data_IF_441517224213
#
_entry.id   IF_441517224213
#
_cell.length_a   1.000
_cell.length_b   1.000
_cell.length_c   1.000
_cell.angle_alpha   90.00
_cell.angle_beta   90.00
_cell.angle_gamma   90.00
#
_symmetry.space_group_name_H-M   'P 1'
#
loop_
_entity.id
_entity.type
_entity.pdbx_description
1 polymer ?
#
# COMPACT_ATOMS: atom_id res chain seq x y z
N UNK A 1 4.05 -22.24 -40.45
CA UNK A 1 4.79 -21.26 -39.96
C UNK A 1 4.00 -20.13 -40.68
N UNK A 2 3.61 -19.16 -40.06
CA UNK A 2 3.02 -17.54 -40.30
C UNK A 2 4.20 -17.02 -39.76
N UNK A 3 4.53 -16.08 -41.28
CA UNK A 3 5.35 -15.09 -40.59
C UNK A 3 5.12 -13.97 -40.35
N UNK A 4 6.01 -13.48 -39.21
CA UNK A 4 5.44 -12.00 -38.00
C UNK A 4 5.35 -10.96 -38.85
N UNK A 5 4.05 -11.04 -39.53
CA UNK A 5 4.29 -9.90 -40.66
C UNK A 5 3.62 -8.40 -39.79
N UNK A 6 4.58 -7.43 -39.63
CA UNK A 6 4.56 -6.29 -39.25
C UNK A 6 3.66 -5.31 -39.56
N UNK A 7 2.18 -5.29 -39.07
CA UNK A 7 0.65 -5.15 -39.73
C UNK A 7 0.53 -3.60 -39.16
N UNK A 8 1.25 -3.19 -38.26
CA UNK A 8 1.47 -1.41 -37.05
C UNK A 8 0.02 -2.04 -35.93
N UNK A 9 -0.17 -1.07 -34.71
CA UNK A 9 -1.41 -1.27 -34.12
C UNK A 9 -2.89 -0.47 -34.78
N UNK A 10 -3.50 -1.70 -34.72
CA UNK A 10 -5.23 -0.97 -35.19
C UNK A 10 -5.77 -0.08 -33.79
N UNK A 11 -5.50 -0.73 -32.70
CA UNK A 11 -6.06 0.35 -31.38
C UNK A 11 -5.39 -0.34 -30.50
N UNK A 12 -5.42 0.40 -29.10
CA UNK A 12 -5.16 0.05 -27.79
C UNK A 12 -6.38 -0.09 -26.94
N UNK A 13 -6.16 -0.97 -26.20
CA UNK A 13 -7.37 -1.36 -25.28
C UNK A 13 -7.16 -1.14 -23.91
N UNK A 14 -7.52 -0.96 -23.10
CA UNK A 14 -7.56 -0.91 -21.66
C UNK A 14 -8.73 -1.18 -20.17
N UNK A 15 -8.66 -2.18 -19.40
CA UNK A 15 -9.43 -1.96 -18.23
C UNK A 15 -8.64 -1.70 -16.93
N UNK A 16 -9.79 -1.12 -16.12
CA UNK A 16 -9.26 -0.95 -14.54
C UNK A 16 -9.56 -1.58 -13.51
N UNK A 17 -8.96 -2.53 -13.00
CA UNK A 17 -9.35 -3.13 -12.07
C UNK A 17 -8.65 -3.31 -10.58
N UNK A 18 -9.91 -3.94 -9.53
CA UNK A 18 -9.21 -3.82 -8.19
C UNK A 18 -8.45 -4.79 -7.80
N UNK A 19 -8.66 -6.11 -8.63
CA UNK A 19 -8.20 -7.21 -8.35
C UNK A 19 -7.55 -7.99 -9.87
N UNK A 20 -6.74 -8.28 -9.88
CA UNK A 20 -6.64 -9.26 -10.98
C UNK A 20 -7.37 -10.48 -11.25
N UNK A 21 -8.16 -10.61 -10.26
CA UNK A 21 -9.75 -11.51 -10.36
C UNK A 21 -10.66 -11.04 -10.90
N UNK A 22 -10.78 -9.20 -10.95
CA UNK A 22 -12.30 -8.83 -11.35
C UNK A 22 -12.24 -9.16 -12.76
N UNK A 23 -12.99 -9.68 -13.19
CA UNK A 23 -14.01 -9.96 -14.38
C UNK A 23 -14.95 -8.35 -15.33
N UNK A 24 -13.76 -7.21 -15.77
CA UNK A 24 -13.91 -6.39 -16.36
C UNK A 24 -13.94 -6.28 -17.59
N UNK A 25 -14.96 -5.94 -18.42
CA UNK A 25 -14.54 -5.61 -20.06
C UNK A 25 -13.77 -4.50 -20.41
N UNK A 26 -12.72 -4.60 -21.71
CA UNK A 26 -11.75 -3.85 -22.44
C UNK A 26 -12.57 -3.10 -22.91
N UNK A 27 -12.05 -1.72 -22.41
CA UNK A 27 -12.30 -0.27 -23.24
C UNK A 27 -11.67 0.39 -24.28
N UNK A 28 -11.69 0.30 -25.45
CA UNK A 28 -10.90 0.94 -26.50
C UNK A 28 -9.89 2.44 -26.02
N UNK A 29 -8.99 2.39 -25.71
CA UNK A 29 -8.04 3.76 -25.64
C UNK A 29 -8.41 4.57 -26.66
N UNK A 30 -9.35 6.19 -26.24
CA UNK A 30 -9.37 7.34 -27.59
C UNK A 30 -9.49 8.75 -27.23
N UNK A 31 -8.33 8.42 -25.60
CA UNK A 31 -7.80 9.34 -25.29
C UNK A 31 -7.54 9.70 -23.72
N UNK A 32 -7.12 10.86 -23.33
CA UNK A 32 -6.84 10.75 -21.54
C UNK A 32 -8.27 10.58 -20.61
N UNK A 33 -8.44 9.60 -19.64
CA UNK A 33 -8.94 9.87 -18.95
C UNK A 33 -8.79 9.87 -17.35
N UNK A 34 -9.89 10.22 -16.60
CA UNK A 34 -9.66 10.10 -14.77
C UNK A 34 -9.71 8.67 -14.66
N UNK A 35 -9.29 8.12 -13.56
CA UNK A 35 -9.58 6.62 -12.81
C UNK A 35 -10.89 7.33 -12.08
N UNK A 36 -11.26 8.41 -11.79
CA UNK A 36 -12.56 7.90 -11.41
C UNK A 36 -13.81 8.51 -12.42
N UNK A 37 -13.59 8.84 -13.73
CA UNK A 37 -14.32 8.78 -14.45
C UNK A 37 -14.52 6.99 -15.23
N UNK A 38 -13.28 6.51 -14.99
CA UNK A 38 -13.64 4.73 -15.79
C UNK A 38 -14.23 4.04 -14.46
N UNK A 39 -14.40 4.42 -13.23
CA UNK A 39 -14.12 3.19 -12.03
C UNK A 39 -15.60 3.69 -11.23
N UNK A 40 -16.90 4.09 -11.41
CA UNK A 40 -18.03 4.54 -10.71
C UNK A 40 -17.72 5.51 -10.24
N UNK A 41 -19.06 6.14 -9.64
CA UNK A 41 -19.56 7.56 -9.04
C UNK A 41 -18.80 7.55 -7.97
N UNK A 42 -18.11 6.79 -7.12
CA UNK A 42 -17.74 7.01 -6.16
C UNK A 42 -16.40 6.65 -5.64
N UNK A 43 -15.93 7.77 -5.54
CA UNK A 43 -13.77 7.99 -5.35
C UNK A 43 -13.44 6.46 -5.03
N UNK A 44 -13.04 5.65 -5.72
CA UNK A 44 -12.41 4.38 -5.08
C UNK A 44 -10.57 4.86 -4.55
N UNK A 45 -10.78 5.46 -3.39
CA UNK A 45 -9.34 5.16 -2.67
C UNK A 45 -9.21 3.50 -2.94
N UNK A 46 -7.96 3.22 -3.25
CA UNK A 46 -6.62 2.34 -3.05
C UNK A 46 -6.11 2.09 -4.17
N UNK A 47 -5.63 0.81 -4.57
CA UNK A 47 -4.85 -0.07 -5.36
C UNK A 47 -5.66 0.27 -6.57
N UNK A 48 -5.40 0.26 -8.15
CA UNK A 48 -5.54 -0.02 -9.07
C UNK A 48 -4.96 -0.37 -9.82
N UNK A 49 -4.95 -1.55 -10.50
CA UNK A 49 -4.02 -2.17 -11.51
C UNK A 49 -4.99 -1.75 -13.27
N UNK A 50 -4.22 -1.06 -14.03
CA UNK A 50 -4.35 -0.43 -15.53
C UNK A 50 -3.81 -1.90 -16.36
N UNK A 51 -4.62 -2.50 -16.88
CA UNK A 51 -4.27 -3.58 -17.71
C UNK A 51 -4.84 -3.02 -19.12
N UNK A 52 -3.65 -3.27 -19.87
CA UNK A 52 -3.80 -2.79 -21.16
C UNK A 52 -3.06 -3.66 -22.11
N UNK A 53 -3.09 -3.20 -23.74
CA UNK A 53 -2.92 -4.39 -24.79
C UNK A 53 -3.18 -3.48 -25.99
N UNK A 54 -2.50 -3.79 -27.09
CA UNK A 54 -2.76 -3.21 -28.00
C UNK A 54 -2.61 -4.69 -29.05
N UNK A 55 -3.90 -4.00 -30.21
CA UNK A 55 -4.85 -5.12 -31.48
C UNK A 55 -3.85 -4.52 -32.73
N UNK A 56 -3.29 -5.24 -33.32
CA UNK A 56 -2.87 -4.91 -34.99
C UNK A 56 -4.15 -4.98 -35.56
N UNK A 57 -3.27 -4.90 -37.09
CA UNK A 57 -4.29 -4.64 -38.18
C UNK A 57 -4.66 -5.91 -38.80
N UNK A 58 -4.37 -7.17 -38.37
CA UNK A 58 -4.67 -8.41 -38.37
C UNK A 58 -5.10 -8.62 -37.03
N UNK A 59 -5.17 -8.13 -36.38
CA UNK A 59 -6.11 -8.98 -34.83
C UNK A 59 -5.31 -10.18 -34.25
N UNK A 60 -3.89 -9.67 -34.30
CA UNK A 60 -3.23 -10.35 -33.06
C UNK A 60 -3.35 -9.13 -31.90
N UNK A 61 -3.05 -10.04 -30.47
CA UNK A 61 -3.14 -9.28 -29.80
C UNK A 61 -1.73 -9.60 -28.66
N UNK A 62 -1.51 -8.67 -28.19
CA UNK A 62 0.38 -8.22 -27.66
C UNK A 62 -0.56 -8.80 -26.03
N UNK A 63 0.49 -9.39 -25.46
CA UNK A 63 0.51 -9.58 -23.68
C UNK A 63 -0.23 -8.01 -23.07
N UNK A 64 -0.80 -8.76 -22.76
CA UNK A 64 -1.96 -7.84 -21.27
C UNK A 64 -0.70 -7.28 -20.55
N UNK A 65 -0.16 -6.10 -20.43
CA UNK A 65 0.77 -5.30 -19.41
C UNK A 65 -0.29 -4.40 -18.75
N UNK A 66 0.55 -4.98 -17.26
CA UNK A 66 -0.03 -4.16 -16.02
C UNK A 66 0.41 -2.48 -15.60
N UNK A 67 0.11 -1.78 -15.10
CA UNK A 67 0.36 -0.57 -14.48
C UNK A 67 -0.53 -0.08 -13.35
N UNK A 68 0.27 -0.49 -12.40
CA UNK A 68 -0.50 -0.17 -10.49
C UNK A 68 -0.36 1.16 -10.23
N UNK A 69 -1.08 1.36 -9.80
CA UNK A 69 -1.74 3.39 -9.73
C UNK A 69 -2.52 3.33 -8.17
N UNK A 70 -1.79 4.08 -6.99
CA UNK A 70 -2.60 4.13 -5.95
C UNK A 70 -3.52 5.33 -6.37
N UNK A 71 -5.15 5.51 -5.96
CA UNK A 71 -5.85 6.97 -5.74
C UNK A 71 -5.93 7.25 -4.24
N UNK A 72 -5.40 8.27 -3.90
CA UNK A 72 -5.18 8.56 -2.49
C UNK A 72 -5.64 10.12 -2.12
N UNK A 73 -6.83 10.39 -1.53
CA UNK A 73 -6.70 11.79 -1.10
C UNK A 73 -5.64 12.67 -0.46
N UNK A 74 -4.49 12.24 0.21
CA UNK A 74 -3.72 12.35 0.50
C UNK A 74 -2.86 14.00 0.28
N UNK A 75 -2.74 14.14 -0.84
CA UNK A 75 -2.16 15.64 -1.33
C UNK A 75 -3.26 16.47 -1.35
N UNK A 76 -4.74 16.26 -0.61
CA UNK A 76 -5.81 16.96 -0.63
C UNK A 76 -5.20 18.01 0.50
N UNK A 77 -4.79 17.28 1.41
CA UNK A 77 -5.05 17.43 2.84
C UNK A 77 -3.05 18.21 3.45
N UNK A 78 -3.07 19.00 4.21
CA UNK A 78 -2.06 19.58 4.67
C UNK A 78 -1.86 18.20 5.63
N UNK A 79 -2.16 17.85 6.90
CA UNK A 79 -2.37 17.22 7.43
C UNK A 79 -3.58 15.78 7.66
N UNK A 80 -3.52 14.41 7.72
CA UNK A 80 -4.19 13.26 8.21
C UNK A 80 -3.47 12.66 9.08
N UNK A 81 -4.31 12.80 10.48
CA UNK A 81 -4.40 11.98 11.58
C UNK A 81 -5.32 10.91 11.88
N UNK A 82 -4.97 9.65 11.29
CA UNK A 82 -6.04 8.71 11.50
C UNK A 82 -7.53 8.72 12.61
N UNK A 83 -6.22 8.78 13.98
CA UNK A 83 -7.02 8.66 14.60
C UNK A 83 -7.36 9.96 15.87
N UNK A 84 -6.20 10.67 15.29
CA UNK A 84 -6.77 11.91 16.04
C UNK A 84 -5.29 12.75 15.58
N UNK A 85 -5.85 14.08 15.38
CA UNK A 85 -5.03 15.41 15.26
C UNK A 85 -4.70 16.33 16.38
N UNK A 86 -3.72 16.72 17.14
CA UNK A 86 -3.81 17.99 18.17
C UNK A 86 -2.64 19.15 17.21
N UNK A 87 -3.53 20.07 17.60
CA UNK A 87 -2.51 21.32 17.45
C UNK A 87 -2.38 21.88 18.85
N UNK A 88 -0.97 22.96 18.97
CA UNK A 88 -0.92 23.12 20.32
C UNK A 88 -0.05 24.27 20.24
N UNK A 89 0.00 25.21 21.11
CA UNK A 89 0.39 26.70 21.23
C UNK A 89 0.15 27.69 20.21
N UNK A 90 1.14 28.31 19.86
CA UNK A 90 0.86 29.20 18.25
C UNK A 90 1.36 28.50 17.08
N UNK A 91 0.63 27.13 16.89
CA UNK A 91 0.69 26.01 15.68
C UNK A 91 0.34 27.25 14.45
N UNK A 92 0.73 27.13 13.14
CA UNK A 92 -0.08 27.37 11.60
C UNK A 92 -0.49 26.40 10.84
N UNK A 93 -1.46 25.99 10.61
CA UNK A 93 -1.78 25.13 9.61
C UNK A 93 -2.27 25.40 8.35
N UNK A 94 -1.66 25.81 7.24
CA UNK A 94 -2.37 26.29 5.85
C UNK A 94 -2.88 25.64 4.98
N UNK A 95 -3.98 24.86 4.73
CA UNK A 95 -4.56 23.63 4.30
C UNK A 95 -5.42 22.96 5.35
N UNK A 96 -6.06 22.29 4.49
CA UNK A 96 -7.68 21.18 4.85
C UNK A 96 -6.43 20.30 5.87
N UNK A 97 -6.87 19.88 7.04
CA UNK A 97 -7.29 18.46 7.92
C UNK A 97 -7.94 17.76 8.44
N UNK A 98 -7.73 16.51 8.32
CA UNK A 98 -8.52 15.62 8.03
C UNK A 98 -8.44 14.42 9.15
N UNK A 99 -9.46 13.52 9.85
CA UNK A 99 -8.96 12.84 10.99
C UNK A 99 -10.73 11.58 10.90
N UNK A 100 -10.14 10.83 10.78
CA UNK A 100 -11.86 9.48 11.15
C UNK A 100 -11.94 9.83 12.98
N UNK A 101 -11.26 10.48 13.66
CA UNK A 101 -11.40 10.37 14.75
C UNK A 101 -11.39 11.88 15.20
N UNK A 102 -10.51 12.20 16.59
CA UNK A 102 -10.86 13.22 17.18
C UNK A 102 -10.17 14.42 16.55
N UNK A 103 -10.18 15.76 16.87
CA UNK A 103 -9.24 17.06 16.22
C UNK A 103 -9.37 17.69 17.44
N UNK A 104 -8.48 18.02 18.61
CA UNK A 104 -7.80 19.24 19.41
C UNK A 104 -7.75 20.27 19.03
N UNK A 105 -7.51 21.60 19.06
CA UNK A 105 -6.72 22.68 18.50
C UNK A 105 -6.89 23.75 20.12
N UNK A 106 -5.79 23.69 20.58
CA UNK A 106 -5.39 24.77 21.90
C UNK A 106 -4.64 25.63 21.55
N UNK A 107 -4.63 26.73 22.60
CA UNK A 107 -3.68 27.36 22.60
C UNK A 107 -3.86 28.99 22.14
N UNK A 108 -3.24 28.96 21.05
CA UNK A 108 -3.59 30.16 19.43
C UNK A 108 -3.33 29.47 18.23
N UNK A 109 -3.34 28.42 18.47
CA UNK A 109 -3.09 27.99 17.17
C UNK A 109 -4.33 28.28 15.60
N UNK A 110 -3.79 28.28 14.92
CA UNK A 110 -4.96 28.60 13.89
C UNK A 110 -4.49 27.81 12.49
N UNK A 111 -5.81 27.43 12.20
CA UNK A 111 -6.27 26.59 10.90
C UNK A 111 -6.91 27.37 9.83
N UNK A 112 -6.07 27.42 8.80
CA UNK A 112 -5.62 28.20 7.73
C UNK A 112 -6.81 27.29 6.54
N UNK A 113 -7.40 26.83 6.61
CA UNK A 113 -8.04 25.59 5.85
C UNK A 113 -9.84 24.71 6.60
N UNK A 114 -9.96 23.99 5.79
CA UNK A 114 -11.34 23.28 6.10
C UNK A 114 -10.91 21.82 7.13
N UNK A 115 -11.81 21.83 8.23
CA UNK A 115 -11.51 20.86 9.36
C UNK A 115 -12.50 19.54 9.15
N UNK A 116 -12.33 18.63 9.16
CA UNK A 116 -13.29 17.52 9.29
C UNK A 116 -12.47 16.44 10.10
N UNK A 117 -13.91 16.07 11.06
CA UNK A 117 -13.46 15.17 12.22
C UNK A 117 -14.33 14.56 12.44
N UNK A 118 -14.46 13.29 13.67
CA UNK A 118 -15.78 12.92 13.72
C UNK A 118 -16.04 13.88 14.52
N UNK A 119 -15.41 14.42 15.92
CA UNK A 119 -15.36 15.36 17.22
C UNK A 119 -13.76 16.44 17.16
N UNK A 120 -14.72 17.72 16.95
CA UNK A 120 -13.60 18.68 16.70
C UNK A 120 -13.70 19.60 18.92
N UNK A 121 -12.38 19.43 19.45
CA UNK A 121 -12.45 20.23 20.35
C UNK A 121 -11.63 21.26 20.53
N UNK A 122 -11.77 22.68 20.70
CA UNK A 122 -11.12 23.68 20.30
C UNK A 122 -11.15 24.89 21.75
N UNK A 123 -10.03 24.52 22.49
CA UNK A 123 -9.99 25.07 23.69
C UNK A 123 -8.50 26.77 23.68
N UNK A 124 -9.00 27.56 24.80
CA UNK A 124 -8.08 28.82 24.31
C UNK A 124 -8.38 29.82 23.65
N UNK A 125 -7.88 30.29 22.66
CA UNK A 125 -7.68 31.33 21.23
C UNK A 125 -7.49 30.81 20.18
N UNK A 126 -7.56 29.37 20.35
CA UNK A 126 -7.48 28.77 18.91
C UNK A 126 -8.62 29.09 17.91
N UNK A 127 -8.39 29.07 16.85
CA UNK A 127 -8.89 29.79 15.26
C UNK A 127 -9.45 28.65 13.92
N UNK A 128 -10.15 28.46 13.57
CA UNK A 128 -10.11 27.61 12.61
C UNK A 128 -10.76 28.48 11.77
N UNK A 129 -10.24 28.83 10.02
CA UNK A 129 -11.04 30.04 9.12
C UNK A 129 -11.65 29.51 8.14
N UNK A 130 -11.48 27.74 7.97
CA UNK A 130 -12.25 27.07 6.81
C UNK A 130 -13.39 26.48 7.68
N UNK A 131 -14.26 25.89 6.85
CA UNK A 131 -15.49 25.05 6.97
C UNK A 131 -15.15 24.20 8.00
N UNK A 132 -15.95 23.67 9.19
CA UNK A 132 -15.63 22.72 10.28
C UNK A 132 -17.02 21.85 9.80
N UNK A 133 -16.34 20.79 9.52
CA UNK A 133 -17.55 19.55 9.32
C UNK A 133 -17.03 18.07 10.64
N UNK A 134 -18.10 18.18 11.27
CA UNK A 134 -17.80 17.36 12.48
C UNK A 134 -18.46 16.16 11.96
N UNK A 135 -18.81 15.08 12.82
CA UNK A 135 -19.02 13.25 11.63
C UNK A 135 -18.81 13.17 10.57
N UNK A 136 -17.68 13.56 9.73
CA UNK A 136 -17.01 13.60 8.29
C UNK A 136 -17.46 11.97 7.97
N UNK A 137 -17.65 11.78 6.70
CA UNK A 137 -17.74 10.19 6.47
C UNK A 137 -16.21 9.74 6.61
N UNK A 138 -16.36 8.51 7.18
CA UNK A 138 -14.63 8.29 7.12
C UNK A 138 -13.94 7.65 5.85
N UNK A 139 -12.75 8.32 5.52
CA UNK A 139 -11.97 7.61 4.34
C UNK A 139 -10.95 6.80 5.07
N UNK A 140 -10.49 5.89 4.64
CA UNK A 140 -9.44 4.95 4.23
C UNK A 140 -8.22 4.85 5.62
N UNK A 141 -8.38 4.03 6.46
CA UNK A 141 -7.27 4.14 7.43
C UNK A 141 -5.66 3.61 6.51
N UNK A 142 -6.00 2.91 5.47
CA UNK A 142 -5.19 2.10 5.00
C UNK A 142 -5.19 2.20 3.62
N UNK A 143 -4.60 3.43 2.77
CA UNK A 143 -5.25 3.92 1.87
C UNK A 143 -4.29 2.95 0.55
N UNK A 144 -2.88 2.69 1.26
CA UNK A 144 -1.93 2.08 0.68
C UNK A 144 -1.29 0.79 1.22
N UNK A 145 -1.49 -0.40 1.16
CA UNK A 145 -0.86 -1.45 1.92
C UNK A 145 0.26 -1.24 1.34
N UNK A 146 1.47 -1.47 2.74
CA UNK A 146 2.74 -0.82 2.37
C UNK A 146 3.64 -2.46 2.53
N UNK A 147 3.20 -3.45 3.57
CA UNK A 147 3.62 -4.81 3.18
C UNK A 147 4.37 -5.60 1.70
N UNK A 148 3.18 -5.41 0.57
CA UNK A 148 4.04 -6.36 -0.40
C UNK A 148 5.10 -5.07 -1.19
N UNK A 149 5.05 -3.52 -0.91
CA UNK A 149 6.10 -2.51 -1.31
C UNK A 149 7.15 -2.41 -0.58
N UNK A 150 7.12 -3.31 0.66
CA UNK A 150 8.40 -2.98 1.90
C UNK A 150 9.21 -4.37 1.39
N UNK A 151 8.39 -5.64 0.97
CA UNK A 151 8.90 -6.83 0.94
C UNK A 151 10.07 -6.23 -0.73
N UNK A 152 8.93 -5.72 -1.59
CA UNK A 152 9.81 -5.67 -3.10
C UNK A 152 11.23 -4.31 -2.83
N UNK A 153 11.17 -3.55 -1.82
CA UNK A 153 12.11 -2.48 -1.84
C UNK A 153 13.20 -2.93 -0.89
N UNK A 154 12.95 -3.87 -0.25
CA UNK A 154 13.84 -4.38 0.57
C UNK A 154 15.11 -5.47 -0.25
N UNK A 155 14.59 -5.61 -1.68
CA UNK A 155 15.20 -6.60 -2.47
C UNK A 155 15.58 -5.82 -3.66
N UNK A 156 15.15 -4.37 -3.95
CA UNK A 156 15.00 -3.59 -5.70
C UNK A 156 15.67 -2.31 -5.13
N UNK A 157 15.75 -1.75 -4.03
CA UNK A 157 16.40 -0.27 -3.52
C UNK A 157 17.17 0.07 -4.33
N UNK A 158 17.87 1.42 -4.41
CA UNK A 158 18.64 1.81 -5.14
C UNK A 158 19.81 2.88 -4.19
N UNK A 159 19.55 1.93 -2.81
CA UNK A 159 20.82 2.60 -1.90
C UNK A 159 22.28 2.67 -2.39
N UNK A 160 22.25 1.80 -3.58
CA UNK A 160 24.10 1.89 -4.30
C UNK A 160 23.92 2.75 -5.19
N UNK A 161 22.76 3.87 -5.12
CA UNK A 161 22.83 5.37 -5.94
C UNK A 161 23.35 6.14 -5.15
N UNK A 162 23.02 6.11 -3.17
CA UNK A 162 23.72 7.39 -2.68
C UNK A 162 24.68 7.74 -2.70
N UNK A 163 25.20 9.08 -3.33
CA UNK A 163 26.72 9.81 -3.53
C UNK A 163 27.10 9.85 -1.73
N UNK A 164 28.64 10.05 -1.88
CA UNK A 164 29.53 10.25 -0.73
C UNK A 164 28.27 11.89 -0.53
N UNK A 165 28.61 12.18 1.09
CA UNK A 165 28.31 13.72 1.52
C UNK A 165 28.95 14.39 0.87
N UNK A 166 28.86 16.22 1.31
CA UNK A 166 29.66 17.23 0.67
C UNK A 166 30.78 17.23 1.25
N UNK A 167 30.97 16.69 2.35
CA UNK A 167 32.35 16.27 3.29
C UNK A 167 33.23 15.22 3.37
N UNK A 168 32.50 14.43 1.79
CA UNK A 168 33.30 13.10 1.39
C UNK A 168 32.77 11.70 2.40
N UNK A 169 31.73 12.09 3.27
CA UNK A 169 31.80 10.66 3.96
C UNK A 169 30.25 10.05 3.74
N UNK A 170 30.07 8.59 4.04
CA UNK A 170 29.13 7.79 3.79
C UNK A 170 28.02 8.28 4.29
N UNK A 171 26.64 8.34 4.08
CA UNK A 171 25.70 8.96 4.51
C UNK A 171 24.39 7.56 4.98
N UNK A 172 24.44 6.50 4.55
CA UNK A 172 24.12 5.15 4.53
C UNK A 172 25.27 4.13 5.55
N UNK A 173 24.84 4.00 6.80
CA UNK A 173 26.08 2.83 7.16
C UNK A 173 25.54 1.27 7.46
N UNK A 174 25.91 0.50 8.11
CA UNK A 174 25.85 -1.06 7.76
C UNK A 174 24.68 -1.24 8.01
N UNK A 175 23.60 -0.81 9.03
CA UNK A 175 22.72 -1.51 9.49
C UNK A 175 21.05 -0.51 9.01
N UNK A 176 21.60 0.52 7.90
CA UNK A 176 21.29 1.31 6.89
C UNK A 176 20.50 2.23 7.42
N UNK A 177 21.07 2.80 8.12
CA UNK A 177 20.62 4.33 8.87
C UNK A 177 21.15 5.18 8.17
N UNK A 178 20.18 6.68 7.63
CA UNK A 178 20.59 7.23 6.83
C UNK A 178 20.96 8.32 7.95
N UNK A 179 22.08 8.95 8.23
CA UNK A 179 22.58 9.97 8.92
C UNK A 179 23.26 11.25 8.19
N UNK A 180 22.98 12.31 8.82
CA UNK A 180 23.25 13.48 8.31
C UNK A 180 23.56 14.05 9.03
N UNK A 181 24.70 14.88 9.51
CA UNK A 181 24.63 15.97 10.63
C UNK A 181 26.19 16.92 10.32
N UNK A 182 26.35 17.68 10.85
CA UNK A 182 27.24 18.99 11.08
C UNK A 182 27.71 20.25 9.77
N UNK A 183 26.07 20.57 9.52
CA UNK A 183 26.28 21.06 8.56
C UNK A 183 27.00 20.51 7.11
N UNK A 184 26.71 19.13 7.08
CA UNK A 184 26.84 18.58 5.35
C UNK A 184 25.53 18.84 4.33
N UNK A 185 26.38 18.23 3.58
CA UNK A 185 24.99 18.14 2.59
C UNK A 185 24.94 16.86 1.58
N UNK A 186 23.99 16.57 1.36
CA UNK A 186 23.70 15.28 0.29
C UNK A 186 22.40 15.62 -1.31
N UNK A 187 22.80 15.12 -1.96
CA UNK A 187 21.67 15.09 -3.50
C UNK A 187 21.36 13.82 -3.59
N UNK A 188 20.26 13.24 -3.35
CA UNK A 188 19.93 12.09 -3.88
C UNK A 188 18.95 12.60 -5.18
N UNK A 189 19.61 11.51 -6.07
CA UNK A 189 18.58 11.26 -7.16
C UNK A 189 17.80 10.88 -7.33
N UNK A 190 16.55 10.80 -8.31
CA UNK A 190 15.48 9.72 -8.94
C UNK A 190 15.84 8.64 -8.38
N UNK A 191 14.96 7.90 -7.82
CA UNK A 191 15.40 6.28 -7.16
C UNK A 191 13.81 6.17 -6.52
N UNK A 192 14.15 4.99 -5.95
CA UNK A 192 13.31 4.14 -4.86
C UNK A 192 14.17 3.74 -3.41
N UNK A 193 14.24 4.13 -2.19
CA UNK A 193 15.33 3.95 -1.27
C UNK A 193 14.71 2.98 0.21
N UNK A 194 15.55 2.45 0.66
CA UNK A 194 15.43 1.56 1.99
C UNK A 194 16.36 2.44 2.98
N UNK A 195 15.74 2.13 4.48
CA UNK A 195 16.06 3.05 4.79
C UNK A 195 15.75 2.61 6.34
N UNK A 196 16.42 1.77 6.96
CA UNK A 196 15.86 1.90 8.72
C UNK A 196 15.44 2.49 9.53
N UNK A 197 16.19 3.90 9.55
CA UNK A 197 16.14 5.27 10.38
C UNK A 197 16.19 6.25 9.23
N UNK A 198 16.28 7.70 9.68
CA UNK A 198 16.77 8.33 9.22
C UNK A 198 16.97 9.63 9.76
N UNK A 199 17.80 10.10 10.20
CA UNK A 199 18.49 11.30 11.24
C UNK A 199 18.77 12.74 10.38
N UNK A 200 18.32 13.42 10.67
CA UNK A 200 19.27 14.74 9.67
C UNK A 200 19.50 15.81 10.34
N UNK A 201 20.44 16.18 11.35
CA UNK A 201 20.85 17.02 12.62
C UNK A 201 21.84 18.04 11.94
N UNK A 202 22.20 18.67 12.87
CA UNK A 202 23.32 19.97 13.22
C UNK A 202 23.90 20.84 11.91
N UNK A 203 22.32 21.16 11.18
CA UNK A 203 21.90 22.50 10.28
C UNK A 203 22.51 21.81 8.80
N UNK A 204 21.94 20.46 8.86
CA UNK A 204 22.43 19.31 7.16
C UNK A 204 21.38 19.44 6.46
N UNK A 205 22.01 19.35 5.10
CA UNK A 205 21.16 19.77 4.22
C UNK A 205 20.42 18.45 3.20
N UNK A 206 19.08 17.66 3.07
CA UNK A 206 18.99 16.50 1.84
C UNK A 206 18.34 17.09 0.50
N UNK A 207 19.22 17.08 -0.34
CA UNK A 207 18.01 17.54 -1.39
C UNK A 207 17.54 16.36 -2.77
N UNK A 208 16.58 16.89 -3.26
CA UNK A 208 15.68 15.91 -3.84
C UNK A 208 16.18 16.95 -5.57
N UNK A 209 16.41 15.67 -6.22
CA UNK A 209 16.51 15.49 -7.77
C UNK A 209 15.81 14.46 -8.42
N UNK A 210 14.31 14.99 -9.12
CA UNK A 210 13.13 14.23 -9.23
C UNK A 210 12.90 13.07 -8.77
N UNK A 211 12.26 12.08 -9.09
CA UNK A 211 11.31 11.44 -8.22
C UNK A 211 12.07 10.69 -7.71
N UNK A 212 11.70 10.84 -5.92
CA UNK A 212 12.63 9.92 -4.68
C UNK A 212 11.60 9.71 -3.99
N UNK A 213 11.68 7.83 -3.96
CA UNK A 213 10.50 7.34 -2.77
C UNK A 213 11.74 7.03 -1.90
N UNK A 214 11.49 6.64 -0.95
CA UNK A 214 11.66 6.39 0.69
C UNK A 214 10.81 5.66 1.17
N UNK A 215 11.69 4.05 1.36
CA UNK A 215 10.76 3.36 2.54
C UNK A 215 11.30 3.30 3.47
N UNK A 216 11.15 3.49 4.85
CA UNK A 216 11.34 3.81 6.16
C UNK A 216 11.19 3.00 7.32
N UNK A 217 11.37 1.80 7.82
CA UNK A 217 11.27 0.70 8.77
C UNK A 217 10.95 1.20 10.24
N UNK A 218 11.71 2.61 10.22
CA UNK A 218 11.80 3.00 11.51
C UNK A 218 11.77 4.95 11.94
N UNK A 219 12.13 5.47 12.55
CA UNK A 219 12.31 6.85 12.80
C UNK A 219 12.64 7.91 11.97
N UNK A 220 11.76 8.64 11.43
CA UNK A 220 12.44 9.77 10.04
C UNK A 220 12.69 11.17 11.57
N UNK A 221 13.78 11.84 11.72
CA UNK A 221 14.34 12.99 12.55
C UNK A 221 14.74 13.87 11.78
N UNK A 222 14.17 15.37 11.58
CA UNK A 222 14.41 16.30 11.05
C UNK A 222 14.74 16.99 12.08
N UNK A 223 16.05 17.53 12.55
CA UNK A 223 16.09 18.17 13.63
C UNK A 223 17.37 19.21 13.64
N UNK A 224 17.61 20.09 14.52
CA UNK A 224 18.80 20.99 14.73
C UNK A 224 19.21 22.16 13.79
N UNK A 225 17.80 22.66 13.01
CA UNK A 225 18.09 23.37 12.10
C UNK A 225 18.31 23.00 11.00
N UNK A 226 17.97 21.76 10.37
CA UNK A 226 18.35 20.62 9.23
C UNK A 226 17.11 21.17 7.94
N UNK A 227 17.17 20.85 6.87
CA UNK A 227 16.70 20.91 5.93
C UNK A 227 16.72 19.58 5.07
N UNK A 228 15.32 19.75 4.75
CA UNK A 228 15.00 17.81 4.14
C UNK A 228 14.35 18.77 2.80
N UNK A 229 14.84 18.84 1.55
CA UNK A 229 14.07 19.51 0.73
C UNK A 229 13.66 20.24 0.37
N UNK A 230 14.68 21.95 0.69
CA UNK A 230 14.08 23.36 0.44
C UNK A 230 13.28 23.78 -1.11
N UNK A 231 14.43 23.29 -1.62
CA UNK A 231 13.76 24.15 -3.38
C UNK A 231 13.28 22.60 -3.80
N UNK A 232 13.33 21.89 -3.86
CA UNK A 232 12.32 21.03 -4.28
C UNK A 232 11.14 20.92 -4.82
N UNK A 233 10.22 20.38 -5.89
CA UNK A 233 9.11 20.09 -5.78
C UNK A 233 8.49 19.27 -4.63
N UNK A 234 7.50 19.13 -3.96
CA UNK A 234 6.80 18.38 -3.20
C UNK A 234 6.63 17.18 -3.48
N UNK A 235 5.73 17.41 -4.98
CA UNK A 235 5.42 15.72 -5.55
C UNK A 235 6.63 14.98 -5.62
N UNK A 236 8.45 15.44 -5.63
CA UNK A 236 9.04 14.58 -6.09
C UNK A 236 9.49 13.99 -4.60
N UNK A 237 9.12 14.28 -3.23
CA UNK A 237 9.60 13.47 -2.31
C UNK A 237 8.80 12.98 -1.85
N UNK A 238 8.38 11.46 -1.82
CA UNK A 238 7.59 10.75 -0.87
C UNK A 238 8.40 9.81 0.07
N UNK A 239 7.53 9.88 1.48
CA UNK A 239 8.55 8.90 2.57
C UNK A 239 7.08 8.03 3.01
N UNK A 240 7.71 6.90 2.79
CA UNK A 240 6.55 5.87 3.56
C UNK A 240 7.19 5.27 4.65
N UNK A 241 6.56 5.06 5.40
CA UNK A 241 7.18 5.14 7.31
C UNK A 241 6.43 3.48 6.86
N UNK A 242 7.25 2.64 7.07
CA UNK A 242 6.16 1.08 7.80
C UNK A 242 6.57 0.41 8.82
N UNK A 243 6.57 0.76 10.05
CA UNK A 243 7.09 -0.12 11.18
C UNK A 243 6.41 -1.21 11.05
N UNK A 244 7.20 -2.43 11.42
CA UNK A 244 6.80 -3.75 11.58
C UNK A 244 6.07 -3.36 12.92
N UNK A 245 4.60 -4.23 12.80
CA UNK A 245 3.95 -4.20 14.22
C UNK A 245 4.39 -5.57 14.63
N UNK A 246 4.90 -5.73 15.63
CA UNK A 246 5.33 -6.41 16.15
C UNK A 246 4.27 -7.73 16.96
N UNK A 247 3.40 -8.66 16.34
CA UNK A 247 2.39 -9.54 16.28
C UNK A 247 2.26 -9.46 18.63
N UNK A 248 3.37 -9.70 19.05
CA UNK A 248 3.68 -9.32 20.61
C UNK A 248 3.47 -8.14 21.47
N UNK A 249 3.53 -7.51 20.94
CA UNK A 249 3.21 -6.18 21.61
C UNK A 249 1.67 -5.51 21.98
N UNK A 250 1.69 -5.69 22.95
CA UNK A 250 0.13 -5.24 23.52
C UNK A 250 -0.36 -3.12 23.34
N UNK A 251 1.01 -2.91 23.41
CA UNK A 251 1.48 -1.05 22.99
C UNK A 251 1.79 -1.00 21.62
N UNK A 252 1.67 -0.76 20.88
CA UNK A 252 2.28 -0.20 19.25
C UNK A 252 3.48 0.93 19.98
N UNK A 253 4.37 0.97 19.82
CA UNK A 253 5.23 1.94 20.35
C UNK A 253 5.33 2.57 18.89
N UNK A 254 4.28 3.29 18.14
CA UNK A 254 4.13 4.13 16.77
C UNK A 254 6.06 4.79 16.71
N UNK A 255 5.89 3.93 15.54
CA UNK A 255 7.24 4.76 14.76
C UNK A 255 7.07 5.96 14.77
N UNK A 256 8.36 7.34 14.29
CA UNK A 256 7.78 8.89 14.68
C UNK A 256 8.68 8.86 13.39
N UNK A 257 7.65 9.65 12.75
CA UNK A 257 8.47 11.07 11.48
C UNK A 257 8.00 12.67 12.47
N UNK A 258 8.95 12.67 12.65
CA UNK A 258 9.30 13.81 13.60
C UNK A 258 10.19 15.09 13.08
N UNK A 259 9.38 16.86 12.93
CA UNK A 259 10.11 17.81 11.88
C UNK A 259 10.34 18.80 13.73
N UNK A 260 11.68 18.70 14.25
CA UNK A 260 11.66 19.47 15.10
C UNK A 260 12.88 20.56 15.14
N UNK A 261 13.46 21.54 16.23
CA UNK A 261 14.98 21.94 16.42
C UNK A 261 15.06 23.10 15.17
N UNK A 262 14.14 23.31 15.29
CA UNK A 262 14.10 25.33 14.09
C UNK A 262 14.28 24.44 12.59
N UNK A 263 13.91 23.44 12.35
CA UNK A 263 14.23 22.38 11.04
C UNK A 263 13.14 22.65 10.15
N UNK A 264 13.54 22.66 8.42
CA UNK A 264 11.97 22.32 7.45
C UNK A 264 12.19 20.97 6.76
N UNK A 265 11.09 20.84 6.27
CA UNK A 265 11.08 19.61 5.76
C UNK A 265 9.58 19.59 4.68
N UNK A 266 10.23 19.41 3.26
CA UNK A 266 9.46 19.59 2.09
C UNK A 266 8.51 18.14 1.36
N UNK A 267 7.95 17.66 1.03
CA UNK A 267 7.61 16.20 0.64
C UNK A 267 6.20 15.79 1.12
N UNK A 268 5.95 14.46 0.38
CA UNK A 268 4.51 13.65 1.24
C UNK A 268 5.06 12.54 2.54
N UNK A 269 4.26 12.18 3.57
CA UNK A 269 4.68 11.28 3.93
C UNK A 269 3.27 10.93 4.24
N UNK A 270 3.67 9.77 4.11
CA UNK A 270 2.62 8.29 4.53
C UNK A 270 3.14 7.16 5.49
N UNK A 271 2.41 7.38 7.08
CA UNK A 271 3.22 6.66 7.74
C UNK A 271 2.01 6.12 9.21
N UNK A 272 1.07 5.40 8.31
CA UNK A 272 0.28 4.96 8.79
C UNK A 272 -0.26 3.91 9.89
N UNK A 273 0.85 3.54 10.78
CA UNK A 273 1.11 3.12 12.04
C UNK A 273 2.05 4.13 12.91
N UNK A 274 2.13 5.26 12.55
CA UNK A 274 3.53 6.36 13.20
C UNK A 274 2.54 7.12 13.25
N UNK A 275 3.27 8.01 14.15
CA UNK A 275 3.10 9.24 14.56
C UNK A 275 3.57 10.46 13.43
N UNK A 276 2.91 11.68 13.25
CA UNK A 276 3.77 12.47 12.50
C UNK A 276 3.74 13.87 12.91
N UNK A 277 5.05 14.67 13.71
CA UNK A 277 5.15 15.99 14.12
C UNK A 277 5.46 16.72 13.53
N UNK A 278 5.72 17.98 13.71
CA UNK A 278 6.05 18.93 13.60
C UNK A 278 5.95 19.93 14.56
N UNK A 279 7.12 20.08 15.13
CA UNK A 279 7.63 20.64 16.46
C UNK A 279 8.02 21.62 16.81
N UNK A 280 8.11 22.80 17.77
CA UNK A 280 8.88 24.05 17.95
C UNK A 280 8.90 25.11 16.63
N UNK A 281 9.25 25.68 16.08
CA UNK A 281 9.83 26.61 15.19
C UNK A 281 9.66 25.81 13.80
N UNK A 282 9.29 25.10 13.92
CA UNK A 282 9.83 23.94 12.56
C UNK A 282 8.78 24.22 11.12
N UNK A 283 9.30 24.60 10.01
CA UNK A 283 8.55 24.30 9.13
C UNK A 283 8.44 23.30 8.10
N UNK A 284 7.31 23.02 7.63
CA UNK A 284 6.86 21.57 6.56
C UNK A 284 5.65 22.10 5.42
N UNK A 285 6.42 21.62 4.56
CA UNK A 285 5.29 22.39 3.31
C UNK A 285 5.04 20.45 2.38
N UNK A 286 3.85 20.11 2.24
CA UNK A 286 3.09 18.78 1.39
C UNK A 286 1.99 18.27 2.44
N UNK A 287 2.02 16.77 2.73
CA UNK A 287 1.31 16.52 3.42
C UNK A 287 1.64 15.31 4.03
N UNK A 288 1.09 15.11 5.51
CA UNK A 288 1.12 14.20 6.39
C UNK A 288 0.13 13.08 6.89
N UNK A 289 0.89 12.41 6.19
CA UNK A 289 -0.45 11.35 6.66
C UNK A 289 -0.10 10.12 8.31
N UNK A 290 -0.39 10.18 9.14
CA UNK A 290 -0.36 9.14 10.31
C UNK A 290 -1.40 8.55 10.55
N UNK A 291 -1.04 7.65 11.80
CA UNK A 291 -2.10 7.13 12.75
C UNK A 291 -2.52 8.38 13.56
N UNK A 292 -1.65 8.56 14.14
CA UNK A 292 -1.78 10.16 14.90
C UNK A 292 -1.20 11.46 14.23
N UNK A 293 -1.35 12.88 14.45
CA UNK A 293 -0.39 13.77 14.17
C UNK A 293 -0.99 15.09 14.77
N UNK A 294 0.83 15.46 14.96
CA UNK A 294 0.70 16.60 15.97
C UNK A 294 1.61 17.82 15.45
N UNK A 295 0.99 18.86 16.00
CA UNK A 295 1.83 20.49 15.49
C UNK A 295 1.85 21.08 16.40
N UNK A 296 2.75 21.47 17.12
CA UNK A 296 3.31 22.23 18.64
C UNK A 296 4.07 23.09 18.41
N UNK A 297 4.44 23.83 19.65
CA UNK A 297 4.65 25.05 19.27
C UNK A 297 4.36 26.24 18.95
N UNK A 298 5.48 26.84 17.56
CA UNK A 298 5.31 27.97 17.03
C UNK A 298 5.58 26.93 15.46
N UNK A 299 5.17 26.24 15.13
CA UNK A 299 5.24 24.96 13.83
C UNK A 299 4.71 25.57 13.31
N UNK A 300 4.82 25.43 11.31
CA UNK A 300 4.46 25.85 10.48
C UNK A 300 4.15 24.52 9.29
N UNK A 301 2.46 24.51 9.13
CA UNK A 301 2.55 23.24 8.36
C UNK A 301 1.95 24.01 6.83
N UNK A 302 2.15 23.60 5.43
CA UNK A 302 1.88 24.15 4.92
C UNK A 302 1.13 23.31 3.49
N UNK A 303 0.16 23.11 2.67
CA UNK A 303 -0.13 22.66 1.73
C UNK A 303 0.22 23.31 0.78
N UNK A 304 1.07 22.96 -0.79
CA UNK A 304 1.28 23.96 -1.39
C UNK A 304 -0.14 23.78 -2.65
N UNK A 305 -1.00 24.85 -3.08
CA UNK A 305 -1.97 25.18 -3.84
C UNK A 305 -1.36 25.48 -5.13
N UNK A 306 -1.04 24.45 -6.09
CA UNK A 306 -1.26 23.98 -7.27
C UNK A 306 -2.16 22.96 -7.51
N UNK A 307 -3.27 23.71 -8.26
CA UNK A 307 -4.50 22.94 -8.73
C UNK A 307 -3.77 21.71 -9.56
N UNK A 308 -3.11 20.96 -10.16
CA UNK A 308 -2.68 19.71 -10.96
C UNK A 308 -3.86 18.90 -10.91
N UNK A 309 -4.42 18.72 -12.10
CA UNK A 309 -5.47 17.94 -12.54
C UNK A 309 -4.67 16.14 -12.42
N UNK A 310 -5.03 15.41 -11.96
CA UNK A 310 -4.35 14.23 -11.84
C UNK A 310 -2.79 13.88 -11.24
N UNK A 311 -3.05 13.34 -9.99
CA UNK A 311 -1.79 12.28 -9.37
C UNK A 311 -1.48 11.13 -9.91
N UNK A 312 -0.61 11.06 -10.44
CA UNK A 312 -0.26 9.56 -10.44
C UNK A 312 0.82 9.61 -9.50
N UNK A 313 0.44 9.05 -8.60
CA UNK A 313 1.82 8.35 -7.75
C UNK A 313 2.55 6.76 -8.16
N UNK A 314 3.35 7.09 -8.01
CA UNK A 314 4.07 5.61 -9.15
C UNK A 314 4.24 5.24 -9.95
N UNK A 315 4.90 5.35 -11.13
CA UNK A 315 5.17 3.84 -12.04
C UNK A 315 6.24 3.18 -11.53
N UNK A 316 5.18 1.98 -11.01
CA UNK A 316 6.25 0.67 -10.84
C UNK A 316 5.94 -0.28 -12.10
N UNK A 317 7.06 0.52 -12.81
CA UNK A 317 7.62 0.02 -14.29
C UNK A 317 8.23 -0.58 -14.28
N UNK A 318 8.20 -1.91 -13.40
CA UNK A 318 9.32 -3.11 -13.80
C UNK A 318 8.43 -4.29 -13.10
N UNK A 319 7.60 -5.01 -13.32
CA UNK A 319 7.48 -6.75 -12.28
C UNK A 319 6.80 -6.34 -10.76
N UNK A 320 5.96 -5.57 -10.66
CA UNK A 320 5.25 -6.20 -9.53
C UNK A 320 4.65 -7.22 -9.95
N UNK A 321 5.10 -8.42 -10.34
CA UNK A 321 3.70 -9.62 -10.01
C UNK A 321 3.73 -9.75 -8.83
N UNK A 322 2.52 -9.22 -8.18
CA UNK A 322 2.11 -9.55 -6.67
C UNK A 322 1.78 -11.15 -7.31
N UNK A 323 1.97 -11.62 -6.75
CA UNK A 323 1.74 -13.22 -7.15
C UNK A 323 0.49 -13.78 -6.47
N UNK A 324 -0.81 -13.89 -6.92
CA UNK A 324 -1.80 -13.43 -6.97
C UNK A 324 -2.11 -15.40 -5.70
N UNK A 325 -2.41 -15.27 -4.47
CA UNK A 325 -3.07 -16.69 -3.97
C UNK A 325 -4.08 -17.24 -4.42
N UNK A 326 -3.82 -18.22 -5.16
CA UNK A 326 -4.74 -18.75 -5.72
C UNK A 326 -4.62 -20.58 -5.81
N UNK A 327 -5.56 -20.80 -6.27
CA UNK A 327 -5.44 -22.60 -6.26
C UNK A 327 -5.04 -22.63 -7.72
N UNK A 328 -3.62 -23.46 -8.46
CA UNK A 328 -3.13 -23.70 -9.30
C UNK A 328 -3.51 -24.65 -9.66
N UNK A 329 -3.68 -26.33 -9.04
CA UNK A 329 -4.13 -27.75 -9.52
C UNK A 329 -4.52 -27.92 -8.54
N UNK A 330 -5.91 -28.68 -8.94
CA UNK A 330 -6.68 -29.53 -8.11
C UNK A 330 -7.72 -30.77 -8.48
N UNK A 331 -7.27 -31.87 -8.00
CA UNK A 331 -7.88 -33.36 -8.76
C UNK A 331 -7.93 -33.81 -7.99
N UNK A 332 -8.52 -35.28 -7.91
CA UNK A 332 -8.94 -36.21 -7.43
C UNK A 332 -8.38 -37.67 -8.00
N UNK A 333 -7.53 -38.28 -7.66
CA UNK A 333 -7.14 -39.17 -8.26
C UNK A 333 -7.21 -40.85 -7.36
N UNK A 334 -7.52 -41.80 -7.66
CA UNK A 334 -8.07 -42.54 -9.02
C UNK A 334 -9.87 -41.49 -8.84
N UNK A 335 -10.01 -40.82 -9.82
CA UNK A 335 -11.55 -40.96 -10.25
C UNK A 335 -12.34 -40.88 -11.81
N UNK A 336 -13.25 -42.01 -11.72
CA UNK A 336 -13.70 -42.83 -10.63
C UNK A 336 -13.11 -43.45 -10.07
N UNK A 337 -12.91 -43.00 -8.46
CA UNK A 337 -12.26 -44.57 -7.42
C UNK A 337 -12.74 -45.76 -7.84
N UNK A 338 -12.15 -47.10 -8.41
CA UNK A 338 -12.52 -47.99 -8.62
C UNK A 338 -12.43 -49.01 -7.75
N UNK A 339 -12.61 -50.16 -8.05
CA UNK A 339 -12.23 -51.73 -6.98
C UNK A 339 -11.32 -50.96 -5.76
N UNK A 340 -11.91 -50.24 -5.17
CA UNK A 340 -11.16 -50.89 -3.26
C UNK A 340 -10.44 -49.26 -3.54
N UNK A 341 -10.04 -48.73 -4.48
CA UNK A 341 -8.48 -47.80 -4.29
C UNK A 341 -9.42 -46.31 -3.41
N UNK A 342 -8.38 -45.58 -2.47
CA UNK A 342 -8.64 -45.05 -2.18
C UNK A 342 -8.22 -43.50 -2.99
N UNK A 343 -9.38 -42.67 -3.12
CA UNK A 343 -9.44 -41.03 -3.60
C UNK A 343 -8.14 -40.15 -3.24
N UNK A 344 -7.41 -39.73 -3.66
CA UNK A 344 -6.24 -39.10 -2.98
C UNK A 344 -6.75 -37.48 -3.69
N UNK A 345 -7.03 -36.30 -2.62
CA UNK A 345 -7.53 -35.08 -3.23
C UNK A 345 -5.64 -34.77 -3.04
N UNK A 346 -5.17 -33.75 -4.31
CA UNK A 346 -4.24 -33.47 -4.48
C UNK A 346 -4.76 -31.73 -4.85
N UNK A 347 -3.91 -30.84 -4.06
CA UNK A 347 -4.22 -29.86 -4.21
C UNK A 347 -3.17 -28.87 -3.93
N UNK A 348 -3.18 -27.79 -4.88
CA UNK A 348 -1.71 -27.12 -5.51
C UNK A 348 -2.25 -25.52 -5.08
N UNK A 349 -1.16 -24.78 -4.57
CA UNK A 349 -1.50 -23.54 -4.01
C UNK A 349 -0.41 -22.92 -4.80
N UNK A 350 -0.46 -21.58 -5.16
CA UNK A 350 0.49 -20.52 -5.54
C UNK A 350 1.39 -20.23 -4.67
N UNK A 351 1.25 -20.04 -3.27
CA UNK A 351 1.64 -20.03 -2.18
C UNK A 351 1.21 -21.01 -1.04
N UNK A 352 1.96 -21.23 0.07
CA UNK A 352 1.35 -22.22 1.29
C UNK A 352 0.22 -21.26 2.09
N UNK A 353 -0.57 -22.12 2.11
CA UNK A 353 -2.20 -21.84 2.96
C UNK A 353 -1.91 -22.00 4.46
N UNK A 354 -2.03 -20.87 5.04
CA UNK A 354 -2.38 -21.26 6.60
C UNK A 354 -3.29 -22.19 6.95
N UNK A 355 -4.57 -22.52 6.12
CA UNK A 355 -5.70 -23.33 6.51
C UNK A 355 -6.34 -23.65 5.15
N UNK A 356 -6.44 -25.57 4.99
CA UNK A 356 -7.11 -25.75 3.95
C UNK A 356 -8.42 -26.11 4.32
N UNK A 357 -9.63 -26.15 4.30
CA UNK A 357 -10.71 -27.60 4.41
C UNK A 357 -11.20 -27.84 3.06
N UNK A 358 -11.04 -29.02 3.54
CA UNK A 358 -11.93 -30.13 2.22
C UNK A 358 -13.64 -30.50 2.98
N UNK A 359 -14.53 -30.02 2.07
CA UNK A 359 -15.66 -30.18 2.85
C UNK A 359 -16.28 -31.47 1.57
N UNK A 360 -16.87 -32.69 1.84
CA UNK A 360 -17.28 -33.62 0.86
C UNK A 360 -18.61 -33.64 1.55
N UNK A 361 -19.61 -34.11 0.18
CA UNK A 361 -21.08 -34.00 0.30
C UNK A 361 -21.49 -34.67 -1.00
N UNK A 362 -22.55 -35.58 -0.64
CA UNK A 362 -23.28 -36.13 -1.33
C UNK A 362 -23.86 -35.37 -2.40
N UNK A 363 -24.71 -36.29 -3.41
CA UNK A 363 -25.34 -35.60 -3.90
C UNK A 363 -27.08 -34.94 -4.20
N UNK A 364 -27.62 -35.17 -2.58
CA UNK A 364 -28.55 -34.69 -1.87
C UNK A 364 -27.85 -33.01 -0.97
N UNK A 365 -26.74 -32.74 -1.31
CA UNK A 365 -26.23 -31.55 -0.42
C UNK A 365 -25.61 -32.07 1.03
N UNK A 366 -26.04 -33.36 1.48
CA UNK A 366 -25.78 -33.82 3.07
C UNK A 366 -24.27 -34.06 3.01
N UNK A 367 -23.63 -33.74 4.10
CA UNK A 367 -22.03 -33.48 4.66
C UNK A 367 -21.47 -34.47 5.21
N UNK A 368 -20.77 -35.29 4.33
CA UNK A 368 -20.43 -36.52 4.30
C UNK A 368 -19.18 -36.47 5.15
N UNK A 369 -18.23 -35.62 4.90
CA UNK A 369 -16.90 -35.47 5.92
C UNK A 369 -16.24 -34.27 5.66
N UNK A 370 -15.66 -33.80 6.56
CA UNK A 370 -14.96 -32.44 6.38
C UNK A 370 -13.33 -32.82 7.41
N UNK A 371 -12.42 -32.24 6.79
CA UNK A 371 -10.98 -32.17 6.75
C UNK A 371 -10.42 -30.85 6.68
N UNK A 372 -9.28 -31.04 7.78
CA UNK A 372 -8.80 -29.78 7.54
C UNK A 372 -6.90 -30.01 7.75
N UNK A 373 -6.46 -29.05 7.11
CA UNK A 373 -4.96 -29.25 7.08
C UNK A 373 -4.10 -27.67 7.12
N UNK A 374 -3.07 -28.18 7.66
CA UNK A 374 -2.28 -26.64 7.73
C UNK A 374 -0.77 -26.78 7.34
N UNK A 375 -0.47 -27.96 6.98
CA UNK A 375 0.94 -28.42 6.32
C UNK A 375 1.02 -28.74 5.22
N UNK A 376 1.83 -28.82 3.83
CA UNK A 376 1.81 -28.85 2.95
C UNK A 376 2.84 -30.66 3.05
N UNK A 377 2.17 -31.38 1.71
CA UNK A 377 3.24 -32.81 1.94
C UNK A 377 4.68 -32.34 1.35
N UNK A 378 5.06 -31.26 0.25
CA UNK A 378 5.98 -31.33 -0.41
C UNK A 378 5.57 -29.62 -1.07
N UNK A 379 6.46 -28.60 -0.91
CA UNK A 379 6.29 -27.15 -0.96
C UNK A 379 4.94 -26.49 -0.98
N UNK A 380 4.02 -26.35 -2.02
CA UNK A 380 2.87 -25.40 -2.23
C UNK A 380 1.71 -26.85 -2.27
N UNK A 381 2.28 -28.03 -1.95
CA UNK A 381 0.85 -28.96 -2.48
C UNK A 381 0.73 -30.07 -1.26
N UNK A 382 -0.67 -30.05 -1.10
CA UNK A 382 -1.23 -30.48 -0.43
C UNK A 382 -1.88 -31.92 -0.52
N UNK A 383 -1.98 -33.35 0.70
CA UNK A 383 -2.11 -34.21 -0.24
C UNK A 383 -3.44 -35.00 1.00
N UNK A 384 -4.54 -35.22 0.18
CA UNK A 384 -5.64 -35.77 1.45
C UNK A 384 -6.06 -37.32 1.19
N UNK A 385 -5.67 -38.64 1.32
CA UNK A 385 -5.88 -39.75 1.29
C UNK A 385 -7.24 -40.08 1.47
N UNK A 386 -8.45 -40.15 1.07
CA UNK A 386 -9.67 -40.23 1.69
C UNK A 386 -9.98 -41.92 1.98
N UNK A 387 -10.54 -42.41 3.09
CA UNK A 387 -11.22 -43.34 3.23
C UNK A 387 -12.57 -43.60 3.01
N UNK A 388 -12.86 -44.69 1.85
CA UNK A 388 -14.04 -44.75 1.24
C UNK A 388 -14.70 -46.52 1.62
N UNK A 389 -13.85 -46.98 2.15
CA UNK A 389 -14.62 -48.50 2.78
C UNK A 389 -15.63 -48.34 2.98
N UNK A 390 -16.90 -47.53 4.25
CA UNK A 390 -18.18 -47.31 4.72
C UNK A 390 -18.40 -45.99 3.64
N UNK A 391 -17.88 -45.80 2.59
CA UNK A 391 -18.88 -44.98 1.72
C UNK A 391 -19.58 -45.56 0.52
N UNK A 392 -20.73 -45.55 -0.13
CA UNK A 392 -20.98 -45.93 -1.18
C UNK A 392 -20.89 -45.69 -2.28
N UNK A 393 -21.39 -46.27 -3.09
CA UNK A 393 -21.23 -46.14 -4.92
C UNK A 393 -21.98 -44.82 -5.23
N UNK A 394 -21.29 -43.93 -5.98
CA UNK A 394 -22.44 -42.49 -5.99
C UNK A 394 -21.17 -41.61 -6.59
N UNK A 395 -21.85 -40.31 -6.81
CA UNK A 395 -21.50 -38.64 -7.42
C UNK A 395 -21.46 -38.25 -5.80
N UNK A 396 -20.11 -37.56 -5.40
CA UNK A 396 -19.85 -37.20 -4.13
C UNK A 396 -19.76 -35.68 -5.01
N UNK A 397 -19.85 -34.01 -3.94
CA UNK A 397 -19.15 -33.05 -4.17
C UNK A 397 -18.44 -32.59 -3.49
N UNK A 398 -17.35 -31.98 -3.76
CA UNK A 398 -16.04 -31.52 -2.88
C UNK A 398 -15.94 -30.09 -2.95
N UNK A 399 -15.80 -29.45 -1.65
CA UNK A 399 -15.54 -28.02 -1.80
C UNK A 399 -14.32 -28.27 -1.15
N UNK A 400 -13.37 -27.26 -2.02
CA UNK A 400 -11.99 -27.33 -0.97
C UNK A 400 -12.05 -25.54 -1.10
N UNK A 401 -11.48 -24.71 0.46
CA UNK A 401 -11.31 -23.59 0.59
C UNK A 401 -9.91 -23.47 0.93
N UNK A 402 -9.11 -22.90 0.42
CA UNK A 402 -7.90 -22.72 1.28
C UNK A 402 -8.05 -20.94 1.90
N UNK A 403 -6.83 -20.54 2.57
CA UNK A 403 -6.87 -19.10 3.15
C UNK A 403 -5.42 -18.99 3.46
N UNK A 404 -5.12 -18.01 3.30
CA UNK A 404 -4.23 -17.30 3.26
C UNK A 404 -3.82 -16.00 3.38
N UNK A 405 -3.36 -15.53 4.61
CA UNK A 405 -3.30 -13.67 4.97
C UNK A 405 -5.06 -13.40 4.97
N UNK A 406 -5.76 -13.57 5.30
CA UNK A 406 -7.16 -13.10 5.57
C UNK A 406 -7.54 -13.47 3.79
N UNK A 407 -7.15 -13.87 2.84
CA UNK A 407 -7.67 -14.28 1.60
C UNK A 407 -8.02 -15.88 1.37
N UNK A 408 -9.26 -15.76 1.09
CA UNK A 408 -10.04 -17.09 0.48
C UNK A 408 -10.26 -17.66 -0.52
N UNK A 409 -9.56 -18.49 -1.27
CA UNK A 409 -9.92 -19.29 -2.68
C UNK A 409 -10.28 -19.92 -2.42
N UNK A 410 -11.51 -20.81 -3.55
CA UNK A 410 -12.25 -22.15 -3.17
C UNK A 410 -12.37 -22.69 -4.28
N UNK A 411 -12.82 -24.01 -4.37
CA UNK A 411 -13.18 -24.62 -5.84
C UNK A 411 -14.53 -25.27 -5.50
N UNK A 412 -15.32 -26.01 -6.39
CA UNK A 412 -16.13 -26.97 -5.95
C UNK A 412 -16.01 -27.70 -7.17
N UNK A 413 -15.84 -29.04 -6.65
CA UNK A 413 -15.39 -30.19 -8.01
C UNK A 413 -16.38 -31.20 -7.64
N UNK A 414 -16.78 -32.41 -8.67
CA UNK A 414 -17.29 -33.50 -8.38
C UNK A 414 -16.38 -34.66 -8.49
N UNK A 415 -16.65 -35.79 -7.82
CA UNK A 415 -16.14 -36.98 -8.22
C UNK A 415 -16.88 -38.26 -8.00
N UNK A 416 -16.33 -39.25 -8.63
CA UNK A 416 -17.62 -40.77 -8.40
C UNK A 416 -16.71 -41.83 -7.64
N UNK A 417 -17.37 -42.41 -7.15
CA UNK A 417 -17.24 -43.78 -6.32
C UNK A 417 -17.88 -45.39 -6.97
N UNK A 418 -17.23 -46.14 -7.21
CA UNK A 418 -17.23 -47.13 -8.02
C UNK A 418 -16.78 -48.65 -7.79
N UNK A 419 -17.73 -48.99 -6.35
CA UNK A 419 -17.01 -49.95 -5.54
C UNK A 419 -17.37 -51.37 -6.53
#
# INVERSE_FOLDING_TARGET
MVEQVASGVKYIEYRIITSTTDEKEFTIYTGSFTIQDACLPNRQEGMQIIEYRSIDNVENTEETKTYTVFVTVIPDYAMIGIEEIKINGKAQVSGDIRSNGEIEINGKAIVEGDVYCKKLDINGKAEVKGEIIENAVKISSYPIKLEPITDYVIKNNDNNKIPLTGKGKEALDEELKFKISDRDTITLSTGVYYFTEIEITGQSQVNIRGNVNILCRGEVKVSGGSVFNLDGDVYNLIIFVDKEREEEEEEIEAGEIEVDGESFFKGIVYAPYSEAKVNGKSGATGSFFGLEAEVNGQAQVNIKEEKRVGFGVVSWSENLRVQEFKLEEVYVYPNPAKGGKYPTFHIELSEVADKIEIKIYNIAGELIERIEMTEPVSGEVYEYEWNIDKIASGVYLYLIRAHKDGKRVMTLRKMAIIK
#
